data_IF_775904709808
#
_entry.id   IF_775904709808
#
_cell.length_a   1.000
_cell.length_b   1.000
_cell.length_c   1.000
_cell.angle_alpha   90.00
_cell.angle_beta   90.00
_cell.angle_gamma   90.00
#
_symmetry.space_group_name_H-M   'P 1'
#
loop_
_entity.id
_entity.type
_entity.pdbx_description
1 polymer ?
#
# COMPACT_ATOMS: atom_id res chain seq x y z
N UNK A 1 -38.09 -13.50 39.52
CA UNK A 1 -36.96 -12.49 39.80
C UNK A 1 -35.79 -12.38 39.66
N UNK A 2 -35.13 -12.84 39.14
CA UNK A 2 -33.85 -13.10 38.32
C UNK A 2 -33.84 -12.99 36.82
N UNK A 3 -32.37 -12.33 36.00
CA UNK A 3 -32.81 -12.40 34.41
C UNK A 3 -32.48 -11.00 34.24
N UNK A 4 -32.64 -9.64 35.00
CA UNK A 4 -32.76 -8.27 34.47
C UNK A 4 -31.39 -7.67 34.88
N UNK A 5 -30.17 -8.10 35.40
CA UNK A 5 -28.88 -7.50 36.23
C UNK A 5 -27.63 -8.03 35.20
N UNK A 6 -28.07 -9.03 33.81
CA UNK A 6 -27.06 -9.30 33.09
C UNK A 6 -26.25 -8.17 32.01
N UNK A 7 -26.78 -7.37 31.79
CA UNK A 7 -26.74 -6.84 30.16
C UNK A 7 -25.99 -5.50 30.41
N UNK A 8 -25.67 -5.05 31.27
CA UNK A 8 -25.22 -3.19 31.01
C UNK A 8 -23.75 -3.09 31.81
N UNK A 9 -22.67 -4.26 31.63
CA UNK A 9 -21.08 -4.20 32.20
C UNK A 9 -20.38 -4.76 31.36
N UNK A 10 -20.42 -4.64 30.00
CA UNK A 10 -19.08 -4.51 28.95
C UNK A 10 -19.55 -3.13 27.81
N UNK A 11 -19.25 -1.73 28.74
CA UNK A 11 -18.40 -1.27 28.45
C UNK A 11 -17.05 -1.46 29.03
N UNK A 12 -16.34 -2.43 28.40
CA UNK A 12 -14.80 -2.44 29.04
C UNK A 12 -14.07 -1.23 28.03
N UNK A 13 -13.20 -0.24 29.14
CA UNK A 13 -12.48 0.87 28.99
C UNK A 13 -11.21 -0.01 28.45
N UNK A 14 -11.61 0.47 26.62
CA UNK A 14 -10.40 -0.27 25.73
C UNK A 14 -9.10 0.66 26.14
N UNK A 15 -8.34 0.67 27.63
CA UNK A 15 -7.22 1.60 27.44
C UNK A 15 -6.16 0.59 26.29
N UNK A 16 -6.10 1.35 25.30
CA UNK A 16 -5.24 0.63 24.88
C UNK A 16 -3.85 1.00 24.65
N UNK A 17 -3.04 0.02 25.23
CA UNK A 17 -1.70 0.31 26.03
C UNK A 17 -0.93 1.10 25.32
N UNK A 18 0.04 2.22 25.37
CA UNK A 18 0.06 3.20 25.04
C UNK A 18 1.34 2.77 24.36
N UNK A 19 1.97 2.43 24.78
CA UNK A 19 3.41 1.44 24.28
C UNK A 19 3.15 0.63 23.00
N UNK A 20 2.22 0.18 22.46
CA UNK A 20 2.31 -0.28 21.16
C UNK A 20 1.58 0.85 20.03
N UNK A 21 0.71 1.55 20.46
CA UNK A 21 0.84 3.10 19.87
C UNK A 21 1.97 3.74 19.42
N UNK A 22 2.80 3.83 20.68
CA UNK A 22 4.06 4.60 20.20
C UNK A 22 5.23 3.96 19.41
N UNK A 23 4.74 2.76 20.09
CA UNK A 23 6.06 1.30 18.88
C UNK A 23 5.14 1.77 17.49
N UNK A 24 4.53 1.95 17.08
CA UNK A 24 4.02 2.04 15.60
C UNK A 24 4.43 3.34 15.28
N UNK A 25 3.89 4.29 15.34
CA UNK A 25 4.36 5.68 15.41
C UNK A 25 6.07 6.06 15.41
N UNK A 26 6.78 5.29 16.18
CA UNK A 26 8.20 5.12 16.19
C UNK A 26 8.74 4.17 14.94
N UNK A 27 8.12 3.37 14.31
CA UNK A 27 8.57 2.66 13.44
C UNK A 27 7.95 3.32 11.69
N UNK A 28 6.56 4.06 11.77
CA UNK A 28 6.17 5.02 10.95
C UNK A 28 7.65 5.95 10.95
N UNK A 29 7.61 6.67 11.52
CA UNK A 29 8.79 7.95 11.92
C UNK A 29 10.29 7.25 11.28
N UNK A 30 10.95 5.88 11.67
CA UNK A 30 11.57 5.56 10.98
C UNK A 30 11.69 5.40 9.42
N UNK A 31 10.41 5.05 8.91
CA UNK A 31 10.43 4.33 7.70
C UNK A 31 10.25 5.26 6.91
N UNK A 32 9.82 7.02 7.28
CA UNK A 32 10.16 8.53 6.68
C UNK A 32 11.06 8.57 6.92
N UNK A 33 11.90 8.49 8.00
CA UNK A 33 13.57 8.83 7.72
C UNK A 33 13.97 7.96 6.90
N UNK A 34 13.91 6.71 6.69
CA UNK A 34 15.01 5.81 5.77
C UNK A 34 14.07 6.25 4.55
N UNK A 35 13.21 6.68 3.87
CA UNK A 35 12.72 7.10 2.80
C UNK A 35 13.45 8.55 2.16
N UNK A 36 13.32 9.59 3.22
CA UNK A 36 13.83 10.70 3.47
C UNK A 36 15.30 10.71 3.11
N UNK A 37 16.55 9.77 3.70
CA UNK A 37 17.94 9.92 3.73
C UNK A 37 17.71 9.07 2.35
N UNK A 38 16.98 7.74 1.79
CA UNK A 38 17.08 7.08 0.50
C UNK A 38 16.66 8.40 -0.63
N UNK A 39 15.89 9.43 -0.81
CA UNK A 39 15.27 10.02 -1.25
C UNK A 39 16.46 11.49 -1.54
N UNK A 40 16.94 12.24 -0.80
CA UNK A 40 17.39 13.18 -0.58
C UNK A 40 18.57 13.30 -0.19
N UNK A 41 19.62 12.55 0.87
CA UNK A 41 20.80 12.40 1.06
C UNK A 41 21.52 11.68 0.56
N UNK A 42 21.38 9.99 0.76
CA UNK A 42 22.18 9.00 -0.15
C UNK A 42 21.59 7.39 0.27
N UNK A 43 21.08 6.87 -0.95
CA UNK A 43 20.41 5.22 -1.11
C UNK A 43 21.32 4.18 -0.18
N UNK A 44 22.33 4.59 -0.21
CA UNK A 44 23.64 3.63 0.88
C UNK A 44 22.91 3.64 2.41
N UNK A 45 22.70 5.17 3.09
CA UNK A 45 22.65 5.41 4.27
C UNK A 45 21.36 4.94 4.65
N UNK A 46 19.88 5.08 3.49
CA UNK A 46 18.78 4.85 3.67
C UNK A 46 18.49 3.37 3.35
N UNK A 47 19.19 2.79 2.50
CA UNK A 47 18.96 1.35 2.54
C UNK A 47 19.40 0.59 3.87
N UNK A 48 20.39 1.48 4.47
CA UNK A 48 21.05 0.66 5.70
C UNK A 48 19.97 0.99 6.99
N UNK A 49 19.31 1.89 6.73
CA UNK A 49 18.03 2.73 7.83
C UNK A 49 16.87 1.34 7.82
N UNK A 50 16.60 1.49 6.24
CA UNK A 50 15.39 0.12 5.97
C UNK A 50 15.72 -1.43 6.56
N UNK A 51 17.10 -1.77 6.22
CA UNK A 51 17.75 -2.85 6.79
C UNK A 51 17.58 -2.65 8.52
N UNK A 52 17.77 -1.70 9.46
CA UNK A 52 18.05 -1.87 10.50
C UNK A 52 16.37 -2.29 10.98
N UNK A 53 15.54 -0.89 10.07
CA UNK A 53 13.96 -0.91 10.33
C UNK A 53 13.99 -2.34 10.63
N UNK A 54 14.23 -3.11 9.35
CA UNK A 54 13.66 -4.43 8.78
C UNK A 54 14.40 -5.63 10.44
N UNK A 55 15.31 -5.24 10.75
CA UNK A 55 15.80 -6.30 12.04
C UNK A 55 15.27 -5.63 13.12
N UNK A 56 14.56 -4.43 13.67
CA UNK A 56 13.90 -4.12 14.16
C UNK A 56 12.77 -4.46 14.49
N UNK A 57 12.15 -4.70 13.49
CA UNK A 57 10.56 -5.50 13.78
C UNK A 57 10.74 -6.72 13.36
N UNK A 58 12.14 -7.48 13.32
CA UNK A 58 12.10 -9.01 13.29
C UNK A 58 11.94 -8.98 15.35
N UNK A 59 13.16 -8.59 15.66
CA UNK A 59 13.24 -8.54 16.86
C UNK A 59 11.94 -8.57 17.81
N UNK A 60 11.68 -7.36 17.76
CA UNK A 60 10.12 -6.73 18.28
C UNK A 60 9.01 -7.80 18.33
N UNK A 61 9.19 -8.56 17.04
CA UNK A 61 7.86 -9.23 16.86
C UNK A 61 8.04 -10.81 17.20
N UNK A 62 9.37 -10.85 17.91
CA UNK A 62 9.55 -12.06 18.11
C UNK A 62 9.88 -11.88 19.89
N UNK A 63 9.37 -10.69 20.23
CA UNK A 63 10.02 -10.43 22.11
C UNK A 63 8.72 -9.97 22.44
N UNK A 64 7.63 -9.50 21.94
CA UNK A 64 6.35 -8.81 22.17
C UNK A 64 5.52 -10.37 22.26
N UNK A 65 4.61 -10.33 23.89
CA UNK A 65 3.69 -11.48 24.07
C UNK A 65 2.69 -11.45 23.46
N UNK A 66 2.10 -10.79 23.34
CA UNK A 66 0.94 -10.40 21.99
C UNK A 66 0.98 -11.25 20.98
N UNK A 67 0.38 -12.14 20.87
CA UNK A 67 0.23 -12.86 18.90
C UNK A 67 -0.28 -11.69 18.20
N UNK A 68 -1.25 -10.93 18.27
CA UNK A 68 -1.76 -9.89 17.34
C UNK A 68 -0.49 -8.76 17.25
N UNK A 69 0.10 -7.95 18.17
CA UNK A 69 0.93 -7.09 17.67
C UNK A 69 1.94 -7.67 17.04
N UNK A 70 2.36 -9.25 17.41
CA UNK A 70 3.82 -9.68 16.86
C UNK A 70 3.54 -9.75 15.65
N UNK A 71 2.05 -10.56 15.00
CA UNK A 71 1.29 -10.32 13.97
C UNK A 71 1.33 -8.95 12.83
N UNK A 72 0.86 -7.71 13.56
CA UNK A 72 0.92 -6.60 13.21
C UNK A 72 2.48 -6.10 12.62
N UNK A 73 3.22 -6.11 13.47
CA UNK A 73 4.49 -5.64 13.42
C UNK A 73 4.93 -6.91 11.97
N UNK A 74 4.94 -8.01 11.70
CA UNK A 74 5.25 -8.88 10.91
C UNK A 74 4.74 -7.83 9.72
N UNK A 75 3.49 -7.53 9.63
CA UNK A 75 3.15 -7.01 8.38
C UNK A 75 3.52 -5.59 8.28
N UNK A 76 4.21 -4.98 8.70
CA UNK A 76 5.08 -3.65 8.56
C UNK A 76 6.42 -4.47 8.23
N UNK A 77 6.81 -5.59 7.98
CA UNK A 77 8.25 -5.64 7.84
C UNK A 77 8.73 -6.53 6.09
N UNK A 78 7.23 -6.51 5.47
CA UNK A 78 7.53 -6.18 3.72
C UNK A 78 7.86 -4.74 3.10
N UNK A 79 7.65 -3.82 4.04
CA UNK A 79 7.76 -2.05 3.68
C UNK A 79 9.31 -2.15 3.45
N UNK A 80 10.06 -2.21 4.07
CA UNK A 80 11.59 -2.05 3.98
C UNK A 80 12.26 -3.33 3.31
N UNK A 81 11.79 -4.44 2.95
CA UNK A 81 12.42 -5.68 2.29
C UNK A 81 11.94 -4.95 0.62
N UNK A 82 10.51 -4.78 0.38
CA UNK A 82 10.72 -3.85 -1.09
C UNK A 82 11.68 -2.83 -1.51
N UNK A 83 11.79 -1.97 -0.76
CA UNK A 83 13.36 -0.84 -0.43
C UNK A 83 14.05 -1.42 -0.70
N UNK A 84 14.72 -2.51 0.08
CA UNK A 84 15.77 -3.03 -0.35
C UNK A 84 16.60 -4.44 -1.41
N UNK A 85 15.25 -4.55 -1.81
CA UNK A 85 14.99 -5.36 -2.91
C UNK A 85 15.11 -4.36 -4.23
N UNK A 86 13.88 -3.24 -3.74
CA UNK A 86 14.19 -2.98 -4.96
C UNK A 86 15.56 -1.82 -5.36
N UNK A 87 15.69 -0.96 -4.27
CA UNK A 87 17.14 -0.12 -4.75
C UNK A 87 18.80 -1.03 -5.06
N UNK A 88 18.57 -2.28 -4.76
CA UNK A 88 19.30 -3.23 -4.70
C UNK A 88 20.02 -3.76 -6.09
N UNK A 89 19.15 -3.86 -6.96
CA UNK A 89 19.21 -4.10 -8.65
C UNK A 89 19.59 -3.34 -9.67
N UNK A 90 20.50 -3.63 -10.87
CA UNK A 90 21.11 -2.41 -11.51
C UNK A 90 19.79 -1.98 -12.28
N UNK A 91 19.69 -1.11 -11.98
CA UNK A 91 18.75 -0.23 -13.06
C UNK A 91 19.62 0.16 -14.38
N UNK A 92 20.21 0.15 -14.71
CA UNK A 92 20.73 0.84 -15.64
C UNK A 92 20.46 -0.28 -16.98
N UNK A 93 20.13 -1.58 -16.56
CA UNK A 93 20.11 -3.10 -17.69
C UNK A 93 18.68 -3.25 -17.73
N UNK A 94 17.50 -3.20 -16.76
CA UNK A 94 17.08 -3.76 -17.43
C UNK A 94 15.78 -2.55 -17.35
N UNK A 95 14.61 -2.80 -18.21
CA UNK A 95 13.80 -1.90 -18.64
C UNK A 95 12.76 -1.32 -18.09
N UNK A 96 12.44 0.10 -17.45
CA UNK A 96 11.27 0.38 -16.28
C UNK A 96 10.18 -0.38 -15.99
N UNK A 97 9.67 -1.25 -16.93
CA UNK A 97 8.50 -1.69 -16.49
C UNK A 97 8.78 -3.23 -16.20
N UNK A 98 9.76 -3.87 -16.76
CA UNK A 98 9.86 -5.03 -15.40
C UNK A 98 10.54 -4.76 -14.35
N UNK A 99 10.66 -3.80 -13.73
CA UNK A 99 11.30 -3.46 -12.35
C UNK A 99 10.06 -3.75 -11.26
N UNK A 100 8.56 -3.67 -11.87
CA UNK A 100 7.49 -3.73 -11.00
C UNK A 100 7.53 -5.04 -10.67
N UNK A 101 7.34 -6.17 -11.89
CA UNK A 101 7.22 -7.53 -11.68
C UNK A 101 8.33 -7.93 -10.51
N UNK A 102 9.48 -7.27 -10.71
CA UNK A 102 10.77 -8.10 -9.78
C UNK A 102 10.56 -7.63 -8.18
N UNK A 103 10.03 -6.55 -8.13
CA UNK A 103 9.63 -5.57 -6.82
C UNK A 103 8.45 -6.74 -6.55
N UNK A 104 7.56 -6.76 -6.89
CA UNK A 104 6.19 -7.58 -7.06
C UNK A 104 6.70 -9.01 -6.13
N UNK A 105 6.91 -10.10 -6.36
CA UNK A 105 7.24 -11.27 -6.36
C UNK A 105 7.65 -11.72 -5.04
N UNK A 106 8.65 -10.78 -4.53
CA UNK A 106 9.04 -10.97 -2.86
C UNK A 106 7.72 -10.44 -2.18
N UNK A 107 6.92 -9.24 -2.93
CA UNK A 107 6.31 -8.58 -1.78
C UNK A 107 4.71 -10.08 -2.06
N UNK A 108 4.57 -10.50 -3.38
CA UNK A 108 3.30 -11.13 -2.91
C UNK A 108 4.03 -12.73 -2.16
N UNK A 109 5.45 -13.44 -2.38
CA UNK A 109 5.98 -14.05 -1.53
C UNK A 109 5.69 -13.79 0.21
N UNK A 110 5.69 -12.96 1.03
CA UNK A 110 5.55 -12.21 1.58
C UNK A 110 3.78 -12.19 2.63
N UNK A 111 3.21 -11.46 1.29
CA UNK A 111 2.28 -11.57 1.55
C UNK A 111 1.46 -13.07 2.05
N UNK A 112 1.79 -14.04 0.84
CA UNK A 112 1.08 -15.52 1.27
C UNK A 112 1.67 -15.90 2.74
N UNK A 113 3.08 -15.81 2.87
CA UNK A 113 3.68 -16.29 4.35
C UNK A 113 2.95 -15.77 5.59
N UNK A 114 3.10 -14.04 5.35
CA UNK A 114 1.88 -13.54 6.54
C UNK A 114 0.20 -13.86 6.35
N UNK A 115 0.07 -14.18 5.25
CA UNK A 115 -1.78 -14.65 5.20
C UNK A 115 -1.49 -16.72 5.86
N UNK A 116 -0.59 -17.08 5.95
CA UNK A 116 -0.70 -18.74 6.28
C UNK A 116 -0.69 -18.58 7.24
N UNK A 117 0.88 -17.63 7.91
CA UNK A 117 1.25 -17.57 9.02
C UNK A 117 0.34 -17.34 10.28
N UNK A 118 -0.40 -16.49 9.92
CA UNK A 118 -1.77 -15.20 10.81
C UNK A 118 -2.98 -16.07 10.49
N UNK A 119 -3.53 -17.31 9.83
CA UNK A 119 -4.55 -17.88 9.43
C UNK A 119 -5.17 -16.82 8.59
N UNK A 120 -4.65 -16.09 7.99
CA UNK A 120 -6.17 -15.02 7.29
C UNK A 120 -6.50 -15.80 6.01
N UNK A 121 -7.53 -15.87 5.85
CA UNK A 121 -8.30 -16.64 4.27
C UNK A 121 -8.55 -15.08 3.23
N UNK A 122 -8.85 -15.44 2.46
CA UNK A 122 -8.63 -14.75 1.56
C UNK A 122 -9.86 -13.87 1.38
N UNK A 123 -11.07 -14.06 2.06
CA UNK A 123 -12.16 -13.33 2.58
C UNK A 123 -11.67 -12.14 3.55
N UNK A 124 -10.66 -12.75 4.62
CA UNK A 124 -10.06 -11.47 5.49
C UNK A 124 -9.23 -10.49 4.95
N UNK A 125 -8.63 -10.64 4.02
CA UNK A 125 -7.79 -9.89 3.10
C UNK A 125 -8.42 -9.15 2.50
N UNK A 126 -9.83 -9.66 2.02
CA UNK A 126 -10.86 -8.45 1.00
C UNK A 126 -10.56 -9.25 -0.50
N UNK A 127 -10.09 -10.21 -0.45
CA UNK A 127 -10.12 -11.15 -1.74
C UNK A 127 -11.29 -11.85 -2.17
N UNK A 128 -12.44 -10.81 -2.21
CA UNK A 128 -13.45 -11.89 -2.71
C UNK A 128 -14.59 -11.12 -3.49
N UNK A 129 -15.51 -11.31 -4.31
CA UNK A 129 -16.24 -11.10 -5.01
C UNK A 129 -17.92 -10.92 -4.62
N UNK A 130 -17.72 -10.67 -3.00
CA UNK A 130 -18.57 -10.65 -2.15
C UNK A 130 -19.62 -9.28 -1.74
N UNK A 131 -19.11 -8.48 -2.65
CA UNK A 131 -19.70 -7.29 -2.80
C UNK A 131 -20.60 -6.97 -3.68
N UNK A 132 -21.18 -5.44 -3.57
CA UNK A 132 -22.06 -5.12 -4.65
C UNK A 132 -21.21 -4.71 -5.87
N UNK A 133 -21.49 -5.57 -6.91
CA UNK A 133 -19.87 -5.46 -8.00
C UNK A 133 -20.49 -4.07 -8.89
N UNK A 134 -21.64 -3.06 -9.13
CA UNK A 134 -21.81 -2.22 -9.44
C UNK A 134 -21.19 -1.09 -8.45
N UNK A 135 -21.37 -1.22 -6.89
CA UNK A 135 -20.03 -0.25 -6.54
C UNK A 135 -18.56 -0.45 -6.61
N UNK A 136 -17.69 -1.66 -6.69
CA UNK A 136 -16.77 -2.21 -7.00
C UNK A 136 -16.21 -1.90 -8.61
N UNK A 137 -17.18 -2.02 -9.31
CA UNK A 137 -17.36 -1.16 -10.71
C UNK A 137 -16.76 0.31 -10.58
N UNK A 138 -18.45 1.00 -9.81
CA UNK A 138 -17.75 2.62 -9.54
C UNK A 138 -16.38 2.70 -9.27
N UNK A 139 -15.74 1.92 -7.79
CA UNK A 139 -14.27 2.41 -6.97
C UNK A 139 -13.18 2.14 -8.20
N UNK A 140 -13.54 1.13 -9.39
CA UNK A 140 -12.25 0.74 -10.29
C UNK A 140 -12.16 1.73 -11.36
N UNK A 141 -13.11 2.67 -11.85
CA UNK A 141 -13.50 3.85 -12.60
C UNK A 141 -12.54 4.85 -11.77
N UNK A 142 -12.56 4.77 -10.51
CA UNK A 142 -12.44 6.50 -10.00
C UNK A 142 -10.66 5.93 -10.45
N UNK A 143 -10.24 4.85 -10.59
CA UNK A 143 -8.24 4.66 -11.20
C UNK A 143 -8.40 5.71 -12.54
N UNK A 144 -9.90 6.01 -13.22
CA UNK A 144 -9.04 7.17 -14.56
C UNK A 144 -8.61 7.68 -14.34
N UNK A 145 -9.65 8.79 -13.12
CA UNK A 145 -9.47 9.86 -12.86
C UNK A 145 -8.25 9.96 -12.14
N UNK A 146 -7.94 9.10 -11.23
CA UNK A 146 -6.88 9.26 -10.32
C UNK A 146 -5.50 9.40 -10.75
N UNK A 147 -5.45 8.70 -11.78
CA UNK A 147 -4.32 8.63 -13.20
C UNK A 147 -3.77 9.58 -13.57
N UNK A 148 -4.54 10.00 -14.38
CA UNK A 148 -4.92 11.47 -15.06
C UNK A 148 -4.52 12.88 -14.34
N UNK A 149 -4.62 12.79 -12.83
CA UNK A 149 -4.30 13.66 -11.80
C UNK A 149 -3.29 13.70 -11.16
N UNK A 150 -2.81 12.52 -11.66
CA UNK A 150 -1.23 12.36 -11.03
C UNK A 150 -0.39 12.82 -12.10
N UNK A 151 -0.87 12.19 -13.47
CA UNK A 151 -0.28 12.64 -14.53
C UNK A 151 0.46 13.67 -14.53
N UNK A 152 -0.51 14.98 -14.06
CA UNK A 152 0.16 16.44 -14.14
C UNK A 152 0.61 16.91 -13.15
N UNK A 153 0.57 15.89 -11.89
CA UNK A 153 1.41 16.34 -10.39
C UNK A 153 2.88 15.88 -11.31
N UNK A 154 3.16 14.52 -10.98
CA UNK A 154 4.12 14.02 -11.78
C UNK A 154 5.15 13.89 -13.16
N UNK A 155 4.17 14.04 -14.64
CA UNK A 155 4.68 14.21 -15.38
C UNK A 155 5.64 13.02 -15.59
N UNK A 156 5.85 12.08 -15.50
CA UNK A 156 6.65 10.60 -15.73
C UNK A 156 6.96 10.71 -17.11
N UNK A 157 8.20 10.30 -17.42
CA UNK A 157 8.50 9.33 -18.98
C UNK A 157 7.46 7.85 -18.51
N UNK A 158 7.01 8.13 -20.37
CA UNK A 158 6.45 6.63 -20.51
C UNK A 158 7.19 5.66 -20.01
N UNK A 159 6.51 4.31 -19.86
CA UNK A 159 7.21 3.11 -19.15
C UNK A 159 7.56 2.33 -20.53
N UNK A 160 6.36 2.10 -21.74
CA UNK A 160 6.71 1.68 -22.91
C UNK A 160 7.26 2.31 -23.95
N UNK A 161 7.94 2.16 -24.79
CA UNK A 161 8.72 2.87 -26.02
C UNK A 161 7.87 3.42 -27.17
N UNK A 162 6.78 2.81 -27.26
CA UNK A 162 5.42 2.83 -28.60
C UNK A 162 4.44 2.76 -27.78
N UNK A 163 3.12 3.22 -28.52
CA UNK A 163 1.82 3.86 -27.81
C UNK A 163 1.27 2.65 -28.82
N UNK A 164 1.53 1.10 -28.75
CA UNK A 164 0.81 -0.03 -29.28
C UNK A 164 -0.45 -0.39 -28.59
N UNK A 165 -1.40 -1.25 -28.84
CA UNK A 165 -2.54 -1.91 -29.00
C UNK A 165 -1.88 -2.92 -27.68
N UNK A 166 -0.90 -4.10 -27.93
CA UNK A 166 -0.39 -4.87 -27.70
C UNK A 166 0.77 -4.55 -26.44
N UNK A 167 1.61 -3.44 -26.31
CA UNK A 167 2.75 -3.13 -25.67
C UNK A 167 1.43 -2.67 -24.18
N UNK A 168 0.53 -1.76 -24.24
CA UNK A 168 -0.53 -1.44 -23.78
C UNK A 168 -1.06 -2.32 -22.53
N UNK A 169 -1.19 -3.23 -23.37
CA UNK A 169 -2.36 -4.54 -22.64
C UNK A 169 -1.35 -5.27 -21.75
N UNK A 170 0.26 -5.26 -22.34
CA UNK A 170 0.86 -6.56 -21.19
C UNK A 170 1.31 -5.56 -20.14
N UNK A 171 1.49 -4.41 -20.76
CA UNK A 171 1.98 -3.48 -19.47
C UNK A 171 0.67 -3.35 -18.77
N UNK A 172 -0.09 -2.85 -18.93
CA UNK A 172 -1.41 -2.64 -17.83
C UNK A 172 -1.66 -3.97 -17.36
N UNK A 173 -1.32 -5.25 -17.54
CA UNK A 173 -1.56 -6.58 -16.96
C UNK A 173 -0.55 -6.79 -15.83
N UNK A 174 0.85 -5.95 -16.46
CA UNK A 174 1.97 -5.74 -15.41
C UNK A 174 1.55 -4.84 -14.01
N UNK A 175 1.52 -3.52 -14.64
CA UNK A 175 1.14 -2.30 -14.03
C UNK A 175 -0.29 -3.14 -12.59
N UNK A 176 -1.40 -3.84 -13.39
CA UNK A 176 -2.57 -4.32 -12.59
C UNK A 176 -1.83 -5.46 -11.02
N UNK A 177 -1.44 -5.84 -11.50
CA UNK A 177 -0.65 -7.48 -10.71
C UNK A 177 0.03 -7.12 -9.94
N UNK A 178 1.36 -6.43 -10.60
CA UNK A 178 2.39 -5.93 -9.79
C UNK A 178 2.56 -4.64 -8.68
N UNK A 179 1.36 -4.11 -8.83
CA UNK A 179 1.05 -2.52 -8.07
C UNK A 179 -0.61 -2.88 -7.42
N UNK A 180 -1.48 -2.77 -8.52
CA UNK A 180 -2.49 -2.80 -8.38
C UNK A 180 -2.72 -3.95 -6.70
N UNK A 181 -2.47 -5.38 -7.52
CA UNK A 181 -2.62 -6.34 -6.89
C UNK A 181 -2.39 -6.31 -5.50
N UNK A 182 -0.55 -6.21 -5.81
CA UNK A 182 0.27 -6.86 -4.76
C UNK A 182 0.35 -5.64 -3.45
N UNK A 183 -0.04 -4.48 -3.66
CA UNK A 183 0.28 -3.37 -2.75
C UNK A 183 -0.84 -3.28 -2.09
N UNK A 184 -2.13 -3.95 -3.10
CA UNK A 184 -3.30 -3.38 -1.94
C UNK A 184 -3.03 -4.70 -1.19
N UNK A 185 -2.94 -5.84 -1.56
CA UNK A 185 -2.99 -6.76 -1.21
C UNK A 185 -2.11 -6.65 0.70
N UNK A 186 -0.93 -6.37 0.06
CA UNK A 186 -0.03 -5.96 1.60
C UNK A 186 -0.83 -4.82 2.67
N UNK A 187 -1.24 -3.78 1.91
CA UNK A 187 -1.34 -3.02 2.53
C UNK A 187 -2.91 -2.69 3.33
N UNK A 188 -3.76 -2.75 2.52
CA UNK A 188 -5.46 -2.87 2.51
C UNK A 188 -6.06 -4.04 3.05
N UNK A 189 -5.33 -5.35 2.45
CA UNK A 189 -5.88 -6.75 2.63
C UNK A 189 -5.46 -7.35 4.25
N UNK A 190 -3.40 -6.83 4.49
CA UNK A 190 -2.79 -7.70 5.34
C UNK A 190 -3.11 -6.91 6.28
N UNK A 191 -1.85 -5.40 6.30
CA UNK A 191 -1.46 -4.27 7.52
C UNK A 191 -2.77 -4.02 7.99
N UNK A 192 -3.89 -3.26 6.78
CA UNK A 192 -5.11 -2.55 7.21
C UNK A 192 -6.39 -3.36 8.55
N UNK A 193 -6.20 -4.67 8.25
CA UNK A 193 -6.87 -5.55 8.68
C UNK A 193 -6.42 -5.99 10.23
N UNK A 194 -5.19 -5.98 10.10
CA UNK A 194 -4.37 -6.24 11.64
C UNK A 194 -4.39 -5.19 12.29
N UNK A 195 -4.31 -3.81 11.75
CA UNK A 195 -4.71 -2.54 13.00
C UNK A 195 -5.93 -2.27 12.78
N UNK A 196 -6.81 -3.12 12.09
CA UNK A 196 -8.37 -2.65 12.53
C UNK A 196 -8.88 -3.73 13.52
N UNK A 197 -7.70 -5.21 13.16
CA UNK A 197 -8.27 -5.67 14.94
C UNK A 197 -7.69 -5.18 16.16
N UNK A 198 -6.61 -4.59 16.25
CA UNK A 198 -6.38 -4.20 17.43
C UNK A 198 -6.55 -2.68 17.91
N UNK A 199 -6.59 -1.69 17.31
CA UNK A 199 -6.62 -0.70 16.95
C UNK A 199 -8.06 -0.08 16.34
N UNK A 200 -8.99 -0.53 15.92
CA UNK A 200 -9.98 -0.19 15.30
C UNK A 200 -9.82 0.75 13.98
N UNK A 201 -11.11 0.59 13.19
CA UNK A 201 -11.30 1.13 12.31
C UNK A 201 -10.74 2.69 11.86
N UNK A 202 -10.74 3.70 12.74
CA UNK A 202 -10.50 4.92 12.52
C UNK A 202 -8.94 5.39 12.42
N UNK A 203 -8.43 4.23 13.44
CA UNK A 203 -6.92 4.51 13.33
C UNK A 203 -6.31 3.51 12.57
N UNK A 204 -6.76 2.10 12.17
CA UNK A 204 -6.27 1.58 11.06
C UNK A 204 -6.44 2.08 9.54
N UNK A 205 -7.05 2.94 9.34
CA UNK A 205 -7.46 3.96 8.11
C UNK A 205 -6.26 4.82 8.06
N UNK A 206 -6.04 6.20 9.17
CA UNK A 206 -5.44 6.48 9.10
C UNK A 206 -3.94 5.99 9.17
N UNK A 207 -3.30 5.12 10.14
CA UNK A 207 -1.72 4.43 10.36
C UNK A 207 -2.11 4.12 8.79
N UNK A 208 -2.64 3.13 8.24
CA UNK A 208 -2.27 2.45 6.73
C UNK A 208 -1.84 3.65 5.92
N UNK A 209 -2.75 4.40 5.45
CA UNK A 209 -2.67 5.60 4.54
C UNK A 209 -1.21 6.49 5.23
N UNK A 210 -0.73 6.52 6.00
CA UNK A 210 0.22 7.19 6.29
C UNK A 210 1.74 6.19 6.10
N UNK A 211 1.54 5.07 6.16
CA UNK A 211 2.44 4.14 5.79
C UNK A 211 2.53 3.67 4.34
N UNK A 212 1.64 3.96 3.75
CA UNK A 212 1.46 3.26 2.60
C UNK A 212 1.91 5.13 1.37
N UNK A 213 1.26 5.96 2.23
CA UNK A 213 2.15 7.66 1.75
C UNK A 213 3.82 7.79 1.97
N UNK A 214 4.76 7.28 2.69
CA UNK A 214 5.90 6.88 3.25
C UNK A 214 6.72 6.41 1.62
N UNK A 215 5.97 5.66 1.31
CA UNK A 215 6.79 4.86 0.08
C UNK A 215 6.65 5.45 -1.64
N UNK A 216 5.80 6.74 -0.97
CA UNK A 216 5.51 7.80 -2.29
C UNK A 216 6.73 8.97 -1.91
N UNK A 217 7.49 9.14 -1.09
CA UNK A 217 8.61 10.17 -0.77
C UNK A 217 9.83 10.04 -1.98
N UNK A 218 9.49 9.21 -2.21
CA UNK A 218 10.63 8.73 -3.30
C UNK A 218 10.62 9.67 -4.89
N UNK A 219 8.88 10.46 -5.24
CA UNK A 219 8.57 10.90 -6.37
C UNK A 219 9.01 12.54 -6.16
N UNK A 220 9.35 12.73 -5.29
CA UNK A 220 9.78 14.28 -5.07
C UNK A 220 8.97 15.24 -4.35
N UNK A 221 8.02 15.19 -4.99
CA UNK A 221 7.00 16.17 -5.00
C UNK A 221 5.93 15.74 -3.94
N UNK A 222 6.02 17.04 -2.95
CA UNK A 222 4.88 17.07 -1.73
C UNK A 222 3.66 17.08 -2.20
N UNK A 223 2.96 17.77 -3.08
CA UNK A 223 1.69 17.55 -3.79
C UNK A 223 1.72 16.33 -3.74
N UNK A 224 2.33 15.18 -4.61
CA UNK A 224 2.49 13.75 -4.63
C UNK A 224 1.68 12.96 -3.64
N UNK A 225 2.58 13.55 -2.25
CA UNK A 225 2.33 12.85 -0.85
C UNK A 225 0.73 13.22 -0.26
N UNK A 226 0.26 14.68 -0.88
CA UNK A 226 -0.76 14.98 -0.10
C UNK A 226 -2.30 13.90 -1.18
N UNK A 227 -1.70 13.72 -2.37
CA UNK A 227 -2.85 13.15 -3.08
C UNK A 227 -2.54 11.61 -2.94
N UNK A 228 -1.84 11.07 -3.23
CA UNK A 228 -1.77 9.59 -2.58
C UNK A 228 -1.90 8.83 -0.95
N UNK A 229 -2.32 10.20 -0.07
CA UNK A 229 -2.56 10.05 0.81
C UNK A 229 -3.78 10.29 1.02
N UNK A 230 -5.04 11.35 0.16
CA UNK A 230 -6.02 11.50 0.20
C UNK A 230 -7.09 9.61 -1.16
N UNK A 231 -6.03 9.34 -1.81
CA UNK A 231 -6.43 8.26 -2.70
C UNK A 231 -6.36 7.25 -1.61
N UNK A 232 -5.24 7.11 -0.77
CA UNK A 232 -5.16 6.06 0.15
C UNK A 232 -6.20 6.06 0.90
N UNK A 233 -6.50 7.13 2.10
CA UNK A 233 -7.35 7.12 2.92
C UNK A 233 -8.60 6.77 1.72
N UNK A 234 -9.09 7.33 0.55
CA UNK A 234 -10.69 6.62 0.15
C UNK A 234 -10.56 5.17 -0.13
N UNK A 235 -9.58 4.65 -0.49
CA UNK A 235 -9.23 3.44 -0.53
C UNK A 235 -9.57 2.44 0.66
N UNK A 236 -8.77 2.95 1.35
CA UNK A 236 -8.61 2.35 2.92
C UNK A 236 -10.60 2.22 3.56
N UNK A 237 -11.08 3.46 3.18
CA UNK A 237 -12.88 3.59 3.64
C UNK A 237 -13.43 2.76 2.34
N UNK A 238 -13.07 2.39 1.49
CA UNK A 238 -13.81 1.69 0.59
C UNK A 238 -13.49 -0.01 1.01
N UNK A 239 -12.52 -0.35 1.77
CA UNK A 239 -12.28 -1.89 1.76
C UNK A 239 -13.27 -1.36 3.13
N UNK A 240 -13.28 -0.77 4.03
CA UNK A 240 -13.96 -0.70 5.02
C UNK A 240 -15.73 -1.36 4.87
N UNK A 241 -16.03 -0.05 3.96
CA UNK A 241 -17.44 -0.49 3.48
C UNK A 241 -17.78 -1.52 2.66
N UNK A 242 -16.78 -1.89 1.69
CA UNK A 242 -16.94 -3.06 0.86
C UNK A 242 -16.51 -4.68 1.76
N UNK A 243 -15.68 -4.85 2.25
CA UNK A 243 -14.65 -5.57 2.56
C UNK A 243 -14.36 -6.28 1.48
N UNK A 244 -13.75 -5.65 0.51
CA UNK A 244 -13.23 -6.23 -0.94
C UNK A 244 -12.20 -5.27 -1.61
N UNK A 245 -10.85 -5.83 -2.06
CA UNK A 245 -10.14 -5.22 -2.50
C UNK A 245 -9.91 -5.21 -4.43
N UNK A 246 -11.03 -6.17 -4.82
CA UNK A 246 -10.91 -5.85 -5.80
C UNK A 246 -11.07 -5.08 -7.13
N UNK A 247 -12.35 -3.81 -6.63
CA UNK A 247 -12.47 -2.54 -7.49
C UNK A 247 -11.58 -1.71 -6.59
N UNK A 248 -10.70 -1.82 -5.70
CA UNK A 248 -9.55 -0.93 -5.57
C UNK A 248 -8.50 -1.47 -6.42
N UNK A 249 -7.93 -2.66 -6.43
CA UNK A 249 -6.78 -3.54 -7.30
C UNK A 249 -7.06 -2.97 -8.72
N UNK A 250 -8.17 -2.88 -9.25
CA UNK A 250 -8.49 -2.42 -10.27
C UNK A 250 -8.55 -0.98 -11.06
N UNK A 251 -9.09 -0.32 -9.75
CA UNK A 251 -8.93 1.26 -9.93
C UNK A 251 -7.02 1.66 -9.54
N UNK A 252 -6.66 1.08 -8.76
CA UNK A 252 -4.94 0.95 -8.46
C UNK A 252 -4.03 0.98 -10.07
N UNK A 253 -4.24 -0.11 -10.42
CA UNK A 253 -4.02 -0.60 -11.80
C UNK A 253 -4.23 0.14 -13.07
N UNK A 254 -5.17 0.61 -12.68
CA UNK A 254 -6.19 1.87 -14.03
C UNK A 254 -5.39 3.12 -13.93
N UNK A 255 -4.94 3.73 -12.50
CA UNK A 255 -4.41 4.68 -12.09
C UNK A 255 -2.79 4.92 -12.46
N UNK A 256 -2.22 3.79 -11.82
CA UNK A 256 -0.96 3.42 -12.64
C UNK A 256 -0.98 3.29 -14.20
N UNK A 257 -2.10 3.04 -15.10
CA UNK A 257 -1.73 2.87 -16.53
C UNK A 257 -1.91 4.05 -17.12
N UNK A 258 -2.83 4.86 -16.40
CA UNK A 258 -3.31 6.50 -17.00
C UNK A 258 -2.11 7.05 -16.89
N UNK A 259 -1.09 6.96 -16.04
CA UNK A 259 -0.13 7.95 -15.66
C UNK A 259 1.25 7.03 -16.20
N UNK A 260 1.18 5.82 -16.36
CA UNK A 260 2.34 5.74 -17.41
C UNK A 260 2.46 5.22 -18.63
N UNK A 261 1.08 5.07 -19.16
CA UNK A 261 0.98 4.52 -20.54
C UNK A 261 0.62 4.95 -21.23
N UNK A 262 -0.70 5.80 -20.70
CA UNK A 262 -1.74 6.74 -21.63
C UNK A 262 -0.98 8.28 -21.69
N UNK A 263 -1.04 8.65 -20.68
CA UNK A 263 -1.11 10.29 -20.45
C UNK A 263 0.34 10.61 -21.10
N UNK A 264 1.37 10.20 -20.97
CA UNK A 264 2.51 10.26 -21.28
C UNK A 264 2.59 10.51 -22.91
N UNK A 265 1.56 9.83 -23.68
CA UNK A 265 1.63 9.52 -25.39
C UNK A 265 0.39 10.97 -25.93
N UNK A 266 0.00 11.42 -24.73
CA UNK A 266 -1.39 12.06 -24.67
C UNK A 266 -0.98 13.86 -25.40
N UNK A 267 -0.86 14.08 -26.85
CA UNK A 267 -0.28 15.31 -26.94
C UNK A 267 -1.22 16.59 -26.47
N UNK A 268 -0.93 16.72 -25.02
CA UNK A 268 -1.43 18.09 -24.47
C UNK A 268 -1.37 19.35 -25.00
N UNK A 269 -0.46 19.69 -26.40
CA UNK A 269 -0.83 20.96 -26.84
C UNK A 269 -1.69 20.71 -27.75
N UNK A 270 -2.40 19.93 -28.34
CA UNK A 270 -3.62 19.43 -29.23
C UNK A 270 -4.92 20.56 -28.25
N UNK A 271 -5.01 20.50 -27.04
CA UNK A 271 -5.82 20.76 -25.95
C UNK A 271 -5.71 22.03 -25.36
N UNK A 272 -4.71 22.53 -26.17
CA UNK A 272 -4.70 24.02 -24.96
C UNK A 272 -3.68 23.94 -23.86
N UNK A 273 -3.55 23.02 -23.66
CA UNK A 273 -3.67 22.73 -21.96
C UNK A 273 -1.90 23.01 -21.80
N UNK A 274 -0.97 23.71 -22.31
CA UNK A 274 0.27 24.49 -21.88
C UNK A 274 0.16 26.18 -22.19
#
# INVERSE_FOLDING_TARGET
MKITEMVNDKRLNIGLPSNYIITLIVYLLALIAAELLTTYVNKIWGLSLHTIILFALLVNASMVESPDFANLLRSLMPIPIIRVVGLSIPMMQIQPLYWFPIVAIPLFAASIILMRNQGLSLKDVGITLGGNIKLQALIAATGFFSGIIEFFILKPAPLIEQFTPALLLGAFFILLISTGLAEELLFRGILQTNVTKMFGTVFALLYTSLVFTTMHIGWIYFSDLVFVFSVAMFYGYCLIKTKSIVGITVAHGISNSMLFLVMPFVNLAAFGIF
#
